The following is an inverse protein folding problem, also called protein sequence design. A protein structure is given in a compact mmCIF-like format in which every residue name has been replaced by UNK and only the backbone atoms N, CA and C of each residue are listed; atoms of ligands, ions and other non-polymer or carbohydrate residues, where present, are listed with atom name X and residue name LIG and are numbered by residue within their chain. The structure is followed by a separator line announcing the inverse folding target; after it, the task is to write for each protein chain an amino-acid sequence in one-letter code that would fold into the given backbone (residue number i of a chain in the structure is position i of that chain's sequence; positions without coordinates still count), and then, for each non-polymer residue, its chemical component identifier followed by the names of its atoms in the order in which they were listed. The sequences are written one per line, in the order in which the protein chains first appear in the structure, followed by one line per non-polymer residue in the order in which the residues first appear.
data_IF_943895609452
#
_entry.id   IF_943895609452
#
_cell.length_a   1.000
_cell.length_b   1.000
_cell.length_c   1.000
_cell.angle_alpha   90.00
_cell.angle_beta   90.00
_cell.angle_gamma   90.00
#
_symmetry.space_group_name_H-M   'P 1'
#
loop_
_entity.id
_entity.type
_entity.pdbx_description
1 polymer ?
#
# COMPACT_ATOMS: atom_id res chain seq x y z
N UNK A 1 -30.51 30.97 -20.47
CA UNK A 1 -29.12 30.21 -20.58
C UNK A 1 -28.52 30.90 -18.78
N UNK A 2 -29.19 30.18 -17.95
CA UNK A 2 -28.49 30.42 -16.05
C UNK A 2 -27.29 29.91 -16.28
N UNK A 3 -26.30 30.31 -15.85
CA UNK A 3 -24.71 29.70 -15.90
C UNK A 3 -24.73 29.85 -14.54
N UNK A 4 -24.66 28.08 -13.83
CA UNK A 4 -24.71 28.36 -13.14
C UNK A 4 -22.65 27.40 -12.30
N UNK A 5 -22.28 28.37 -11.93
CA UNK A 5 -21.29 28.79 -11.44
C UNK A 5 -21.22 28.57 -9.57
N UNK A 6 -20.35 27.59 -9.20
CA UNK A 6 -20.16 27.08 -7.71
C UNK A 6 -19.30 28.46 -7.52
N UNK A 7 -19.47 29.84 -7.35
CA UNK A 7 -18.85 30.75 -7.20
C UNK A 7 -18.86 30.98 -5.47
N UNK A 8 -17.58 30.23 -4.77
CA UNK A 8 -17.68 30.18 -3.82
C UNK A 8 -16.25 31.24 -2.86
N UNK A 9 -16.34 32.10 -2.09
CA UNK A 9 -15.30 32.52 -1.57
C UNK A 9 -14.69 31.41 -0.59
N UNK A 10 -14.07 30.54 -1.32
CA UNK A 10 -12.70 29.32 -0.32
C UNK A 10 -12.34 30.14 0.24
N UNK A 11 -12.02 31.13 0.29
CA UNK A 11 -10.45 31.90 1.78
C UNK A 11 -11.62 31.50 2.89
N UNK A 12 -12.94 31.70 2.77
CA UNK A 12 -13.83 31.86 4.16
C UNK A 12 -14.20 30.66 4.45
N UNK A 13 -14.17 29.45 3.78
CA UNK A 13 -13.97 27.86 4.41
C UNK A 13 -13.03 27.50 4.61
N UNK A 14 -11.64 28.22 4.06
CA UNK A 14 -10.07 27.94 4.99
C UNK A 14 -10.05 28.41 6.53
N UNK A 15 -10.55 27.36 7.37
CA UNK A 15 -9.49 28.20 8.44
C UNK A 15 -8.12 28.09 8.88
N UNK A 16 -7.30 29.27 9.36
CA UNK A 16 -6.40 29.07 9.02
C UNK A 16 -5.00 28.29 10.16
N UNK A 17 -4.77 27.52 9.52
CA UNK A 17 -3.83 26.60 10.09
C UNK A 17 -2.99 27.11 10.86
N UNK A 18 -3.21 27.21 11.86
CA UNK A 18 -1.85 27.65 13.08
C UNK A 18 -1.13 26.86 12.82
N UNK A 19 0.48 26.70 11.72
CA UNK A 19 1.37 25.65 12.04
C UNK A 19 1.97 25.81 13.66
N UNK A 20 2.06 24.75 14.11
CA UNK A 20 2.83 25.19 15.84
C UNK A 20 4.40 25.60 15.34
N UNK A 21 4.49 26.99 15.72
CA UNK A 21 5.88 27.25 15.36
C UNK A 21 6.93 26.20 15.64
N UNK A 22 7.80 26.29 15.09
CA UNK A 22 8.80 25.01 14.86
C UNK A 22 9.34 24.33 16.19
N UNK A 23 8.91 23.17 16.25
CA UNK A 23 9.11 23.15 17.93
C UNK A 23 10.55 22.80 17.44
N UNK A 24 11.61 22.61 19.00
CA UNK A 24 12.34 21.90 19.40
C UNK A 24 12.77 20.16 18.91
N UNK A 25 13.71 19.99 18.24
CA UNK A 25 13.55 18.25 18.18
C UNK A 25 13.24 17.80 19.40
N UNK A 26 12.52 16.58 19.16
CA UNK A 26 12.06 16.20 20.81
C UNK A 26 13.22 15.46 21.29
N UNK A 27 13.61 15.38 22.54
CA UNK A 27 14.50 14.97 23.03
C UNK A 27 14.27 13.31 22.78
N UNK A 28 15.56 12.57 22.73
CA UNK A 28 15.34 11.43 22.51
C UNK A 28 14.68 10.90 23.72
N UNK A 29 13.47 9.18 23.47
CA UNK A 29 12.85 9.49 24.60
C UNK A 29 13.55 7.90 24.90
N UNK A 30 14.63 7.02 24.07
CA UNK A 30 15.37 5.70 24.65
C UNK A 30 16.73 6.11 24.17
N UNK A 31 17.87 5.59 25.10
CA UNK A 31 19.14 5.54 24.61
C UNK A 31 18.95 4.93 23.70
N UNK A 32 20.59 5.04 23.11
CA UNK A 32 20.92 4.06 21.82
C UNK A 32 21.08 2.10 22.37
N UNK A 33 21.56 2.37 24.08
CA UNK A 33 21.47 1.28 24.67
C UNK A 33 20.37 0.39 25.08
N UNK A 34 19.28 1.11 25.33
CA UNK A 34 17.66 1.03 25.64
C UNK A 34 17.48 0.18 24.43
N UNK A 35 17.37 1.32 23.25
CA UNK A 35 17.19 0.50 22.03
C UNK A 35 17.35 -0.43 21.23
N UNK A 36 18.53 -0.86 21.38
CA UNK A 36 19.62 -1.85 21.08
C UNK A 36 18.95 -3.08 22.14
N UNK A 37 18.40 -2.95 23.27
CA UNK A 37 18.68 -3.83 23.84
C UNK A 37 16.76 -4.66 23.69
N UNK A 38 16.06 -3.78 23.62
CA UNK A 38 14.99 -4.09 22.67
C UNK A 38 14.43 -4.66 21.43
N UNK A 39 15.17 -3.74 20.69
CA UNK A 39 15.30 -3.99 18.76
C UNK A 39 15.95 -5.45 18.57
N UNK A 40 17.21 -5.59 19.38
CA UNK A 40 18.08 -6.72 18.80
C UNK A 40 17.82 -8.05 18.58
N UNK A 41 16.82 -8.10 20.25
CA UNK A 41 16.44 -9.71 19.79
C UNK A 41 14.95 -9.57 19.06
N UNK A 42 14.47 -8.58 18.83
CA UNK A 42 13.15 -8.90 17.56
C UNK A 42 13.69 -9.07 16.78
N UNK A 43 14.65 -8.68 16.20
CA UNK A 43 15.50 -8.47 14.58
C UNK A 43 16.19 -9.61 14.65
N UNK A 44 16.26 -10.29 15.85
CA UNK A 44 17.08 -11.70 15.61
C UNK A 44 15.12 -12.67 15.44
N UNK A 45 14.73 -12.43 16.08
CA UNK A 45 13.70 -13.51 15.87
C UNK A 45 12.98 -12.95 14.60
N UNK A 46 13.12 -11.76 14.25
CA UNK A 46 12.69 -11.66 12.63
C UNK A 46 13.11 -12.44 11.96
N UNK A 47 14.67 -12.31 11.46
CA UNK A 47 15.37 -12.87 10.43
C UNK A 47 15.45 -14.10 10.77
N UNK A 48 15.47 -15.20 11.56
CA UNK A 48 15.02 -16.10 12.16
C UNK A 48 13.32 -17.23 11.58
N UNK A 49 12.28 -16.22 11.49
CA UNK A 49 11.66 -16.75 10.67
C UNK A 49 11.33 -16.19 9.50
N UNK A 50 12.06 -15.71 8.49
CA UNK A 50 11.82 -15.47 7.26
C UNK A 50 11.91 -16.95 6.37
N UNK A 51 10.91 -16.84 5.26
CA UNK A 51 10.62 -17.86 4.84
C UNK A 51 12.05 -18.38 3.99
N UNK A 52 12.60 -19.85 4.10
CA UNK A 52 13.88 -19.74 3.63
C UNK A 52 13.66 -20.63 2.10
N UNK A 53 12.30 -20.67 1.84
CA UNK A 53 11.82 -20.76 0.06
C UNK A 53 12.14 -20.18 -0.97
N UNK A 54 13.17 -20.43 -2.26
CA UNK A 54 13.44 -19.66 -2.54
C UNK A 54 12.18 -18.69 -3.69
N UNK A 55 11.61 -19.98 -3.80
CA UNK A 55 9.76 -19.80 -4.52
C UNK A 55 9.37 -18.78 -4.31
N UNK A 56 9.22 -18.58 -2.75
CA UNK A 56 8.40 -17.80 -1.73
C UNK A 56 9.38 -16.15 -1.55
N UNK A 57 10.66 -16.36 -1.48
CA UNK A 57 11.58 -14.80 -1.22
C UNK A 57 12.87 -15.40 -2.29
N UNK A 58 12.61 -14.80 -3.65
CA UNK A 58 13.67 -14.96 -4.75
C UNK A 58 14.59 -13.97 -4.44
N UNK A 59 15.57 -14.45 -5.14
CA UNK A 59 16.84 -13.55 -4.82
C UNK A 59 17.33 -13.01 -3.19
N UNK A 60 16.59 -13.96 -2.58
CA UNK A 60 16.32 -14.02 -1.09
C UNK A 60 16.09 -12.47 -0.36
N UNK A 61 15.33 -12.14 -1.30
CA UNK A 61 14.74 -10.74 -0.43
C UNK A 61 13.39 -10.50 0.33
N UNK A 62 13.78 -10.12 1.72
CA UNK A 62 12.39 -10.02 2.26
C UNK A 62 12.27 -8.55 2.57
N UNK A 63 10.79 -8.53 3.22
CA UNK A 63 9.99 -7.22 3.78
C UNK A 63 9.69 -7.54 5.51
N UNK A 64 10.29 -6.44 5.86
CA UNK A 64 10.48 -6.46 7.40
C UNK A 64 9.62 -5.57 7.73
N UNK A 65 8.82 -4.88 8.86
CA UNK A 65 8.25 -3.88 9.22
C UNK A 65 8.82 -3.32 11.05
N UNK A 66 9.09 -2.08 10.43
CA UNK A 66 9.41 -1.50 11.76
C UNK A 66 8.86 -0.20 12.38
N UNK A 67 8.41 -0.02 13.58
CA UNK A 67 7.40 0.12 13.84
C UNK A 67 7.85 1.98 14.75
N UNK A 68 7.48 2.93 14.00
CA UNK A 68 8.23 4.30 14.83
C UNK A 68 7.41 4.09 16.04
N UNK A 69 8.21 5.13 16.99
CA UNK A 69 7.31 5.69 18.45
C UNK A 69 6.55 6.79 17.44
N UNK A 70 5.68 7.29 18.21
CA UNK A 70 4.33 8.01 18.01
C UNK A 70 4.99 9.54 18.15
N UNK A 71 6.08 10.15 18.73
CA UNK A 71 6.46 11.32 18.35
C UNK A 71 7.69 11.28 17.25
N UNK A 72 7.76 10.24 16.70
CA UNK A 72 8.69 10.11 15.10
C UNK A 72 7.66 10.21 14.17
N UNK A 73 6.80 10.67 13.77
CA UNK A 73 5.93 10.45 12.86
C UNK A 73 5.72 11.60 11.60
N UNK A 74 6.64 12.24 11.63
CA UNK A 74 7.01 13.59 10.71
C UNK A 74 8.14 12.62 9.89
N UNK A 75 8.21 12.79 8.22
CA UNK A 75 8.77 12.63 7.64
C UNK A 75 10.19 12.45 7.33
N UNK A 76 10.73 14.16 7.75
CA UNK A 76 11.74 13.75 8.57
C UNK A 76 12.66 13.23 9.62
N UNK A 77 11.97 12.40 10.23
CA UNK A 77 12.23 11.40 11.55
C UNK A 77 12.81 10.19 11.20
N UNK A 78 11.89 9.78 9.53
CA UNK A 78 12.03 8.39 9.11
C UNK A 78 13.69 7.98 9.23
N UNK A 79 14.26 6.74 9.90
CA UNK A 79 15.33 6.46 10.04
C UNK A 79 16.03 5.49 8.53
N UNK A 80 16.39 7.07 7.74
CA UNK A 80 16.91 7.12 6.76
C UNK A 80 18.51 6.82 6.37
N UNK A 81 18.61 7.05 7.50
CA UNK A 81 20.35 6.92 7.62
C UNK A 81 20.66 5.30 7.68
N UNK A 82 20.02 4.73 8.69
CA UNK A 82 20.01 3.46 9.55
C UNK A 82 19.89 2.52 8.32
N UNK A 83 18.32 2.79 7.36
CA UNK A 83 17.88 1.86 6.41
C UNK A 83 19.50 1.35 5.31
N UNK A 84 19.98 2.93 5.05
CA UNK A 84 21.01 3.25 4.22
C UNK A 84 22.70 2.49 4.83
N UNK A 85 22.40 2.48 5.74
CA UNK A 85 23.93 1.60 6.48
C UNK A 85 23.51 0.24 6.26
N UNK A 86 22.54 -0.49 6.93
CA UNK A 86 22.24 -1.49 7.04
C UNK A 86 21.92 -2.19 5.58
N UNK A 87 21.84 -1.57 4.01
CA UNK A 87 21.66 -2.21 3.37
C UNK A 87 19.97 -1.99 2.57
N UNK A 88 19.31 -1.69 3.70
CA UNK A 88 17.35 -1.43 3.73
C UNK A 88 16.89 -0.45 2.71
N UNK A 89 15.63 -0.72 1.98
CA UNK A 89 15.25 -0.07 1.22
C UNK A 89 13.71 0.32 2.04
N UNK A 90 13.23 1.58 2.13
CA UNK A 90 11.77 1.74 2.27
C UNK A 90 10.83 1.37 1.40
N UNK A 91 10.31 0.38 1.65
CA UNK A 91 8.80 -0.02 0.30
C UNK A 91 7.33 0.26 0.59
N UNK A 92 7.57 0.95 1.65
CA UNK A 92 5.90 1.34 1.92
C UNK A 92 5.71 2.02 3.62
N UNK A 93 4.75 2.16 3.55
CA UNK A 93 4.27 2.28 4.84
C UNK A 93 3.10 1.80 5.62
N UNK A 94 2.58 2.33 6.58
CA UNK A 94 0.69 2.05 6.96
C UNK A 94 0.52 2.60 8.05
N UNK A 95 -0.50 3.06 8.57
CA UNK A 95 -0.54 3.98 9.79
C UNK A 95 -1.12 2.63 10.82
N UNK A 96 -0.68 2.72 11.92
CA UNK A 96 -0.96 1.71 13.09
C UNK A 96 -1.48 2.58 14.45
N UNK A 97 -1.92 1.55 15.37
CA UNK A 97 -2.16 2.48 17.00
C UNK A 97 -1.47 1.22 17.97
N UNK A 98 -0.34 2.00 18.38
CA UNK A 98 0.45 0.94 19.61
C UNK A 98 0.43 1.75 20.91
N UNK A 99 0.53 1.01 21.54
CA UNK A 99 1.14 1.14 23.38
C UNK A 99 2.90 1.22 23.40
N UNK A 100 3.35 2.02 23.33
CA UNK A 100 4.77 2.55 23.81
C UNK A 100 5.21 1.85 24.93
N UNK A 101 6.52 1.22 24.94
CA UNK A 101 7.48 0.68 25.95
C UNK A 101 7.27 2.15 27.06
N UNK A 102 8.20 3.20 27.03
CA UNK A 102 8.22 4.29 27.76
C UNK A 102 6.61 4.72 28.42
N UNK A 103 5.75 4.78 27.91
CA UNK A 103 4.07 4.73 28.45
C UNK A 103 3.15 4.18 28.59
N UNK A 104 3.49 2.58 28.91
CA UNK A 104 2.32 1.81 28.99
C UNK A 104 0.94 2.23 29.20
N UNK A 105 0.42 3.09 30.05
CA UNK A 105 -1.05 3.27 31.19
C UNK A 105 -1.47 4.49 30.17
N UNK A 106 -0.81 4.96 29.08
CA UNK A 106 -1.33 5.99 28.26
C UNK A 106 -2.17 5.62 26.77
N UNK A 107 -2.61 4.38 27.02
CA UNK A 107 -3.17 3.71 25.43
C UNK A 107 -2.75 3.78 24.59
N UNK A 108 -3.03 3.15 23.34
CA UNK A 108 -2.79 3.23 21.77
C UNK A 108 -2.84 4.22 21.75
N UNK A 109 -2.03 5.02 20.47
CA UNK A 109 -1.52 6.02 20.14
C UNK A 109 -1.41 5.81 18.70
N UNK A 110 -1.70 6.85 17.74
CA UNK A 110 -0.99 6.99 16.46
C UNK A 110 0.58 6.44 16.16
N UNK A 111 0.31 6.02 15.37
CA UNK A 111 2.52 5.66 15.34
C UNK A 111 2.06 5.19 13.54
N UNK A 112 3.32 4.91 13.05
CA UNK A 112 3.92 4.14 11.56
C UNK A 112 4.28 3.41 11.59
N UNK A 113 3.81 2.32 10.84
CA UNK A 113 4.69 0.89 10.16
C UNK A 113 5.72 1.34 9.39
N UNK A 114 6.52 1.41 9.12
CA UNK A 114 7.33 1.23 7.85
C UNK A 114 7.48 -0.48 7.69
N UNK A 115 7.84 -0.45 6.33
CA UNK A 115 8.02 -1.60 5.15
C UNK A 115 9.52 -1.54 4.89
N UNK A 116 9.88 -2.41 5.04
CA UNK A 116 12.15 -2.25 4.73
C UNK A 116 12.30 -3.26 3.92
N UNK A 117 12.59 -3.44 3.06
CA UNK A 117 12.81 -4.29 1.85
C UNK A 117 14.77 -4.56 1.97
N UNK A 118 15.20 -5.88 1.96
CA UNK A 118 16.98 -6.34 2.09
C UNK A 118 16.85 -7.34 1.47
N UNK A 119 17.86 -7.24 0.90
CA UNK A 119 18.52 -9.06 1.14
C UNK A 119 18.67 -10.03 2.57
N UNK A 120 18.83 -11.09 2.96
CA UNK A 120 18.60 -11.94 4.11
C UNK A 120 20.24 -11.06 4.84
N UNK A 121 21.24 -11.16 3.62
CA UNK A 121 22.41 -10.57 4.22
C UNK A 121 22.82 -8.77 4.74
N UNK A 122 21.71 -8.32 4.29
CA UNK A 122 21.37 -6.80 4.56
C UNK A 122 20.93 -6.63 6.14
N UNK A 123 19.30 -7.73 6.49
CA UNK A 123 19.47 -8.16 7.84
C UNK A 123 20.05 -7.86 8.75
N UNK A 124 21.47 -9.43 8.43
CA UNK A 124 22.09 -9.78 9.24
C UNK A 124 23.33 -8.81 9.93
N UNK A 125 23.71 -7.79 8.59
CA UNK A 125 24.73 -7.26 8.31
C UNK A 125 23.66 -5.37 9.21
N UNK A 126 22.53 -5.45 9.18
CA UNK A 126 22.40 -4.57 10.35
C UNK A 126 21.89 -5.09 11.92
N UNK A 127 21.97 -6.23 11.92
CA UNK A 127 22.14 -6.98 13.80
C UNK A 127 23.39 -6.49 13.73
N UNK A 128 24.23 -6.98 12.81
CA UNK A 128 25.98 -6.62 13.00
C UNK A 128 26.33 -5.40 13.59
N UNK A 129 25.40 -4.23 12.95
CA UNK A 129 25.59 -2.70 13.41
C UNK A 129 24.97 -2.41 14.45
N UNK A 130 24.49 -3.00 15.29
CA UNK A 130 23.66 -3.05 16.49
C UNK A 130 24.58 -3.36 17.18
N UNK A 131 25.46 -4.66 16.95
CA UNK A 131 26.11 -5.08 18.25
C UNK A 131 27.36 -3.74 18.33
N UNK A 132 28.07 -3.77 17.69
CA UNK A 132 29.13 -2.59 17.50
C UNK A 132 29.22 -1.20 17.46
N UNK A 133 28.49 -0.59 18.10
CA UNK A 133 28.41 0.78 17.92
C UNK A 133 29.82 1.45 18.20
N UNK A 134 30.79 1.20 18.93
CA UNK A 134 32.11 2.16 19.33
C UNK A 134 32.92 2.55 17.82
N UNK A 135 32.75 1.72 17.58
CA UNK A 135 34.22 1.61 15.56
C UNK A 135 33.40 2.32 14.88
N UNK A 136 31.59 2.14 14.71
CA UNK A 136 31.17 2.13 13.28
C UNK A 136 30.47 3.76 13.29
N UNK A 137 30.36 4.49 14.62
CA UNK A 137 29.32 5.37 14.53
C UNK A 137 29.62 6.75 14.32
N UNK A 138 31.16 6.86 14.01
CA UNK A 138 31.55 7.86 13.09
C UNK A 138 31.53 7.81 11.56
N UNK A 139 31.52 6.51 11.24
CA UNK A 139 30.87 6.20 9.80
C UNK A 139 29.90 5.68 9.74
N UNK A 140 29.00 5.90 10.39
CA UNK A 140 27.28 6.02 10.61
C UNK A 140 26.40 6.11 10.79
N UNK A 141 26.65 7.62 10.58
CA UNK A 141 26.21 8.58 11.78
C UNK A 141 24.78 8.29 11.64
N UNK A 142 23.85 7.70 11.22
CA UNK A 142 22.28 7.34 10.87
C UNK A 142 22.13 5.80 11.81
N UNK A 143 23.10 5.19 12.38
CA UNK A 143 22.90 4.03 13.44
C UNK A 143 21.79 4.85 14.50
N UNK A 144 22.31 5.99 14.92
CA UNK A 144 21.62 6.94 15.97
C UNK A 144 19.83 6.63 15.71
N UNK A 145 19.79 6.87 14.57
CA UNK A 145 17.80 6.73 14.57
C UNK A 145 17.34 5.89 14.80
N UNK A 146 17.87 4.74 15.09
CA UNK A 146 17.58 3.21 16.23
C UNK A 146 16.20 3.74 17.20
N UNK A 147 16.95 4.67 17.46
CA UNK A 147 16.03 5.36 18.87
C UNK A 147 14.59 5.71 19.04
N UNK A 148 14.25 6.04 17.30
CA UNK A 148 13.01 6.33 16.88
C UNK A 148 12.45 5.07 16.53
N UNK A 149 13.05 3.83 16.52
CA UNK A 149 12.10 2.69 16.24
C UNK A 149 11.48 2.32 18.02
N UNK A 150 10.27 1.49 17.60
CA UNK A 150 9.45 0.78 18.67
C UNK A 150 9.68 -0.48 18.32
N UNK A 151 9.41 -1.19 17.40
CA UNK A 151 9.42 -2.51 16.90
C UNK A 151 10.18 -2.77 16.00
N UNK A 152 10.82 -3.81 16.04
CA UNK A 152 10.66 -4.85 14.55
C UNK A 152 10.20 -5.99 14.73
N UNK A 153 9.17 -6.32 13.16
CA UNK A 153 8.20 -7.78 13.42
C UNK A 153 8.91 -8.24 11.70
N UNK A 154 8.60 -9.05 11.49
CA UNK A 154 8.24 -9.69 10.36
C UNK A 154 6.57 -9.25 10.09
N UNK A 155 6.90 -9.28 8.60
CA UNK A 155 5.88 -8.72 7.88
C UNK A 155 5.17 -10.21 7.78
N UNK A 156 4.36 -10.32 8.57
CA UNK A 156 3.79 -12.08 8.75
C UNK A 156 2.31 -12.05 7.73
N UNK A 157 1.94 -13.48 7.76
CA UNK A 157 0.91 -14.28 6.88
C UNK A 157 -0.30 -13.15 7.24
N UNK A 158 -0.77 -13.59 8.34
CA UNK A 158 -2.08 -12.68 8.94
C UNK A 158 -1.68 -11.28 8.73
N UNK A 159 -0.74 -10.12 8.57
CA UNK A 159 -0.96 -8.86 8.21
C UNK A 159 -1.42 -8.72 6.75
N UNK A 160 -0.56 -9.34 6.15
CA UNK A 160 -1.34 -10.16 4.10
C UNK A 160 -2.51 -10.39 4.03
N UNK A 161 -2.96 -11.37 4.48
CA UNK A 161 -4.31 -12.30 3.75
C UNK A 161 -5.56 -11.55 4.98
N UNK A 162 -6.22 -11.24 3.84
CA UNK A 162 -7.64 -11.42 4.31
C UNK A 162 -8.77 -12.40 3.85
N UNK A 163 -9.23 -13.52 4.40
CA UNK A 163 -9.81 -14.53 3.67
C UNK A 163 -10.93 -13.93 3.06
N UNK A 164 -11.66 -14.56 1.99
CA UNK A 164 -12.92 -14.18 1.43
C UNK A 164 -14.25 -14.91 1.91
N UNK A 165 -15.19 -14.63 1.76
CA UNK A 165 -16.19 -15.20 2.35
C UNK A 165 -17.07 -16.17 1.37
N UNK A 166 -15.86 -16.36 0.77
CA UNK A 166 -16.29 -18.07 -0.44
C UNK A 166 -14.75 -17.77 -1.26
N UNK A 167 -14.90 -19.86 -1.26
CA UNK A 167 -13.35 -20.40 -1.84
C UNK A 167 -13.27 -19.93 -3.53
N UNK A 168 -14.23 -19.47 -3.94
CA UNK A 168 -13.94 -19.12 -5.51
C UNK A 168 -14.17 -17.47 -5.54
N UNK A 169 -13.66 -16.82 -4.76
CA UNK A 169 -13.84 -15.73 -4.63
C UNK A 169 -12.29 -15.09 -5.82
N UNK A 170 -12.70 -13.64 -6.39
CA UNK A 170 -12.15 -12.98 -6.56
C UNK A 170 -11.33 -12.28 -5.41
N UNK A 171 -9.71 -12.04 -5.61
CA UNK A 171 -8.64 -11.49 -4.76
C UNK A 171 -7.93 -9.92 -5.52
N UNK A 172 -7.74 -9.06 -4.55
CA UNK A 172 -6.41 -7.65 -5.29
C UNK A 172 -5.81 -8.52 -4.66
N UNK A 173 -4.44 -8.50 -4.76
CA UNK A 173 -2.95 -9.37 -4.86
C UNK A 173 -2.48 -7.69 -5.14
N UNK A 174 -1.62 -7.24 -3.81
CA UNK A 174 -0.77 -6.31 -4.06
C UNK A 174 0.53 -6.47 -3.65
N UNK A 175 1.54 -6.80 -4.61
CA UNK A 175 2.67 -6.40 -4.53
C UNK A 175 3.64 -4.49 -4.60
N UNK A 176 4.32 -5.22 -3.53
CA UNK A 176 5.75 -4.17 -3.60
C UNK A 176 6.65 -4.20 -5.24
N UNK A 177 6.74 -2.57 -5.70
CA UNK A 177 6.94 -3.10 -6.78
C UNK A 177 8.70 -2.71 -6.20
N UNK A 178 9.51 -3.49 -6.27
CA UNK A 178 10.65 -3.41 -5.53
C UNK A 178 12.08 -3.01 -6.88
N UNK A 179 13.05 -2.00 -6.36
CA UNK A 179 14.04 -1.88 -7.21
C UNK A 179 14.53 -2.73 -8.09
N UNK A 180 14.52 -2.91 -9.52
CA UNK A 180 15.07 -3.90 -9.99
C UNK A 180 16.74 -4.51 -9.66
N UNK A 181 17.63 -3.62 -9.13
CA UNK A 181 18.94 -3.93 -8.27
C UNK A 181 18.98 -4.68 -7.34
N UNK A 182 17.33 -4.09 -6.41
CA UNK A 182 17.19 -5.09 -5.23
C UNK A 182 16.41 -6.73 -5.39
N UNK A 183 15.94 -6.71 -6.70
CA UNK A 183 14.74 -8.15 -6.49
C UNK A 183 15.24 -7.99 -8.22
N UNK A 184 15.74 -8.64 -9.28
CA UNK A 184 15.51 -8.53 -10.80
C UNK A 184 14.41 -9.36 -10.73
N UNK A 185 13.25 -9.24 -12.05
CA UNK A 185 12.37 -9.64 -12.20
C UNK A 185 11.68 -10.64 -11.16
N UNK A 186 11.14 -9.52 -10.13
CA UNK A 186 10.58 -10.27 -9.40
C UNK A 186 8.66 -10.42 -9.03
N UNK A 187 8.59 -9.56 -10.50
CA UNK A 187 7.08 -9.90 -11.11
C UNK A 187 6.92 -11.14 -11.44
N UNK A 188 7.95 -11.19 -12.51
CA UNK A 188 7.99 -12.38 -13.24
C UNK A 188 7.80 -13.84 -12.48
N UNK A 189 8.97 -13.72 -11.50
CA UNK A 189 8.52 -14.99 -10.85
C UNK A 189 7.76 -15.30 -9.71
N UNK A 190 6.95 -13.94 -9.44
CA UNK A 190 5.78 -13.83 -8.93
C UNK A 190 4.31 -14.89 -9.35
N UNK A 191 4.67 -14.24 -10.98
CA UNK A 191 3.33 -15.31 -12.01
C UNK A 191 4.16 -16.44 -12.30
N UNK A 192 5.16 -16.92 -12.37
CA UNK A 192 5.65 -18.07 -12.61
C UNK A 192 4.94 -19.10 -11.42
N UNK A 193 5.09 -18.44 -10.33
CA UNK A 193 4.43 -18.98 -8.92
C UNK A 193 3.19 -19.16 -9.17
N UNK A 194 2.46 -18.29 -9.48
CA UNK A 194 0.52 -18.36 -9.49
C UNK A 194 0.46 -19.58 -10.24
N UNK A 195 0.97 -19.17 -11.53
CA UNK A 195 0.64 -20.38 -12.45
C UNK A 195 1.06 -21.97 -12.18
N UNK A 196 2.20 -22.27 -11.66
CA UNK A 196 2.40 -23.36 -10.65
C UNK A 196 1.93 -23.48 -9.23
N UNK A 197 0.95 -22.49 -9.05
CA UNK A 197 -0.12 -23.49 -7.90
C UNK A 197 -1.27 -23.11 -8.66
N UNK A 198 -1.29 -23.16 -9.96
CA UNK A 198 -2.96 -23.24 -10.51
C UNK A 198 -3.54 -22.03 -10.38
N UNK A 199 -3.12 -20.99 -9.69
CA UNK A 199 -3.95 -19.27 -9.20
C UNK A 199 -3.57 -18.54 -10.91
N UNK A 200 -4.67 -17.90 -11.19
CA UNK A 200 -5.17 -17.44 -12.97
C UNK A 200 -4.74 -15.87 -11.69
N UNK A 201 -4.42 -15.11 -12.94
CA UNK A 201 -3.96 -13.71 -12.98
C UNK A 201 -4.52 -12.56 -13.69
N UNK A 202 -5.41 -12.38 -13.68
CA UNK A 202 -5.68 -11.31 -14.73
C UNK A 202 -4.61 -10.15 -15.44
N UNK A 203 -3.71 -10.33 -16.11
CA UNK A 203 -2.55 -9.61 -16.34
C UNK A 203 -3.41 -7.93 -17.03
N UNK A 204 -4.72 -8.49 -17.57
CA UNK A 204 -5.04 -7.25 -18.30
C UNK A 204 -5.35 -5.94 -17.67
N UNK A 205 -6.00 -6.42 -16.41
CA UNK A 205 -6.61 -5.48 -15.15
C UNK A 205 -5.31 -5.25 -14.49
N UNK A 206 -3.92 -5.44 -14.55
CA UNK A 206 -2.74 -4.91 -13.91
C UNK A 206 -3.39 -3.72 -13.75
N UNK A 207 -2.73 -2.71 -12.25
CA UNK A 207 -2.54 -1.39 -12.24
C UNK A 207 -1.29 -1.14 -11.42
N UNK A 208 -0.67 -0.13 -11.26
CA UNK A 208 0.62 0.32 -10.91
C UNK A 208 0.49 1.98 -10.50
N UNK A 209 0.36 2.06 -8.81
CA UNK A 209 1.01 3.04 -8.38
C UNK A 209 1.17 3.02 -7.21
N UNK A 210 2.44 3.96 -6.87
CA UNK A 210 2.88 4.51 -5.55
C UNK A 210 3.48 3.41 -5.21
N UNK A 211 4.44 2.54 -6.55
CA UNK A 211 5.13 1.52 -6.32
C UNK A 211 4.65 0.37 -5.32
N UNK A 212 3.76 0.27 -6.06
CA UNK A 212 2.24 -0.82 -5.62
C UNK A 212 1.99 -1.69 -7.48
N UNK A 213 2.16 -2.77 -7.20
CA UNK A 213 1.44 -3.38 -7.83
C UNK A 213 0.41 -4.29 -8.15
N UNK A 214 -0.87 -4.16 -8.34
CA UNK A 214 -2.37 -4.70 -8.01
C UNK A 214 -2.41 -5.48 -9.00
N UNK A 215 -2.94 -6.81 -8.68
CA UNK A 215 -3.21 -7.59 -9.52
C UNK A 215 -4.72 -8.62 -9.17
N UNK A 216 -5.50 -8.70 -10.04
CA UNK A 216 -6.56 -9.16 -9.70
C UNK A 216 -6.30 -11.29 -9.79
N UNK A 217 -6.71 -11.65 -8.82
CA UNK A 217 -6.24 -12.92 -9.01
C UNK A 217 -7.06 -14.09 -8.40
N UNK A 218 -7.27 -14.96 -8.87
CA UNK A 218 -8.77 -16.64 -8.43
C UNK A 218 -8.21 -17.80 -8.54
N UNK A 219 -8.32 -18.44 -7.73
CA UNK A 219 -7.93 -19.74 -7.33
C UNK A 219 -8.12 -20.51 -6.06
N UNK A 220 -7.58 -21.58 -6.20
CA UNK A 220 -7.55 -22.48 -4.86
C UNK A 220 -7.62 -22.10 -3.47
N UNK A 221 -8.39 -21.73 -2.55
CA UNK A 221 -7.93 -21.27 -1.14
C UNK A 221 -6.86 -21.43 -0.73
N UNK A 222 -5.94 -22.45 -0.71
CA UNK A 222 -4.65 -22.86 -0.46
C UNK A 222 -3.66 -22.51 -1.05
N UNK A 223 -4.01 -21.99 -2.22
CA UNK A 223 -2.56 -21.89 -3.34
C UNK A 223 -2.91 -19.99 -3.47
N UNK A 224 -3.94 -19.45 -2.85
CA UNK A 224 -3.92 -18.04 -3.19
C UNK A 224 -3.38 -17.65 -1.09
N UNK A 225 -3.26 -18.55 -0.57
CA UNK A 225 -2.65 -18.34 1.02
C UNK A 225 -1.16 -18.40 0.67
N UNK A 226 -0.87 -19.49 -0.01
CA UNK A 226 0.37 -19.63 -0.77
C UNK A 226 1.59 -18.79 -1.17
N UNK A 227 0.41 -17.85 -1.99
CA UNK A 227 1.24 -16.48 -2.69
C UNK A 227 0.66 -15.51 -1.61
N UNK A 228 0.34 -15.64 -0.73
CA UNK A 228 0.87 -14.64 0.82
C UNK A 228 1.65 -13.96 1.13
N UNK A 229 2.59 -15.48 0.94
CA UNK A 229 3.76 -16.27 2.03
C UNK A 229 4.87 -15.32 1.45
N UNK A 230 4.78 -15.03 -0.22
CA UNK A 230 5.79 -14.47 -0.98
C UNK A 230 6.25 -12.97 -0.31
N UNK A 231 7.27 -13.01 -0.50
CA UNK A 231 7.81 -11.90 0.40
C UNK A 231 7.82 -10.48 0.05
N UNK A 232 7.61 -10.51 -1.19
CA UNK A 232 7.08 -8.85 -1.57
C UNK A 232 5.46 -8.86 -1.62
N UNK A 233 4.37 -9.68 -1.33
CA UNK A 233 3.38 -9.50 -1.12
C UNK A 233 3.12 -8.66 0.21
N UNK A 234 2.24 -7.06 -0.49
CA UNK A 234 1.94 -6.23 0.76
C UNK A 234 0.73 -6.44 1.23
N UNK A 235 -0.43 -6.91 0.01
CA UNK A 235 -1.50 -7.37 0.80
C UNK A 235 -1.90 -8.49 -0.07
N UNK A 236 -3.12 -8.90 -0.04
CA UNK A 236 -3.77 -9.62 -0.10
C UNK A 236 -5.63 -10.07 0.08
N UNK A 237 -6.43 -9.40 -0.24
CA UNK A 237 -7.58 -9.48 0.42
C UNK A 237 -8.93 -9.91 -0.83
N UNK A 238 -10.39 -10.00 0.01
CA UNK A 238 -10.88 -10.55 -1.36
C UNK A 238 -11.48 -8.76 -2.16
N UNK A 239 -11.32 -8.73 -3.15
CA UNK A 239 -11.61 -8.11 -4.27
C UNK A 239 -13.20 -7.83 -3.49
N UNK A 240 -12.89 -6.15 -3.49
CA UNK A 240 -14.33 -5.13 -2.90
C UNK A 240 -15.50 -5.30 -3.74
N UNK A 241 -16.44 -5.46 -3.57
CA UNK A 241 -17.94 -5.58 -4.40
C UNK A 241 -18.45 -4.52 -4.30
N UNK A 242 -18.82 -4.05 -5.08
CA UNK A 242 -19.64 -2.62 -4.97
C UNK A 242 -21.17 -2.89 -4.61
N UNK A 243 -21.59 -2.66 -3.47
CA UNK A 243 -23.18 -2.40 -2.89
C UNK A 243 -23.51 -1.16 -3.40
N UNK A 244 -24.86 -1.64 -4.10
CA UNK A 244 -25.96 -0.29 -4.54
C UNK A 244 -26.65 -0.21 -3.21
N UNK A 245 -26.72 1.25 -2.64
CA UNK A 245 -27.72 1.22 -1.97
C UNK A 245 -28.92 1.75 -2.89
N UNK A 246 -30.28 1.26 -2.15
CA UNK A 246 -31.45 1.71 -3.17
C UNK A 246 -31.42 3.12 -3.19
N UNK A 247 -31.09 3.94 -4.67
CA UNK A 247 -31.43 4.98 -4.94
C UNK A 247 -32.67 5.40 -5.33
N UNK A 248 -33.18 6.16 -3.71
CA UNK A 248 -34.64 7.00 -4.12
C UNK A 248 -34.76 8.01 -5.35
N UNK A 249 -34.58 8.31 -6.36
CA UNK A 249 -35.26 8.80 -7.11
C UNK A 249 -34.10 9.62 -7.41
N UNK A 250 -33.84 9.00 -8.93
CA UNK A 250 -32.82 9.84 -9.94
C UNK A 250 -33.62 11.14 -10.39
N UNK A 251 -33.27 12.16 -10.51
CA UNK A 251 -34.03 13.63 -11.73
C UNK A 251 -33.30 13.08 -12.90
N UNK A 252 -33.79 12.42 -13.39
CA UNK A 252 -33.79 12.75 -15.08
C UNK A 252 -33.48 14.16 -15.95
N UNK A 253 -32.76 14.81 -16.25
CA UNK A 253 -32.80 15.89 -16.92
C UNK A 253 -32.83 15.28 -18.20
N UNK A 254 -34.52 15.49 -19.13
CA UNK A 254 -34.21 14.83 -20.33
C UNK A 254 -34.22 15.95 -21.18
N UNK A 255 -32.90 16.69 -20.82
CA UNK A 255 -32.54 17.47 -22.16
C UNK A 255 -31.69 16.87 -23.33
N UNK A 256 -31.85 17.07 -24.62
CA UNK A 256 -31.03 16.23 -25.72
C UNK A 256 -29.56 17.25 -25.56
N UNK A 257 -28.34 16.26 -24.97
CA UNK A 257 -27.12 16.70 -25.15
C UNK A 257 -26.30 16.26 -26.68
N UNK A 258 -26.01 17.43 -27.18
CA UNK A 258 -25.37 16.92 -28.83
C UNK A 258 -23.88 17.23 -28.33
N UNK A 259 -23.49 16.10 -27.97
CA UNK A 259 -21.88 15.75 -28.37
C UNK A 259 -20.78 16.38 -29.22
N UNK A 260 -20.51 16.67 -29.69
CA UNK A 260 -18.84 16.90 -30.54
C UNK A 260 -18.78 15.60 -30.60
N UNK A 261 -17.85 15.62 -32.17
CA UNK A 261 -16.86 14.33 -32.55
C UNK A 261 -16.24 14.14 -31.26
N UNK A 262 -15.42 12.74 -31.00
CA UNK A 262 -14.43 12.25 -29.90
C UNK A 262 -12.95 13.26 -30.64
N UNK A 263 -12.33 13.55 -30.04
CA UNK A 263 -10.79 13.73 -30.22
C UNK A 263 -10.18 13.17 -31.65
N UNK A 264 -9.46 13.01 -32.56
CA UNK A 264 -8.90 12.22 -33.48
C UNK A 264 -7.72 11.75 -32.31
N UNK A 265 -7.38 12.12 -31.90
CA UNK A 265 -5.81 12.48 -31.02
C UNK A 265 -6.37 12.04 -29.17
N UNK A 266 -5.51 11.12 -28.85
CA UNK A 266 -5.17 11.21 -27.29
C UNK A 266 -5.04 12.36 -26.87
N UNK A 267 -6.15 13.24 -25.64
CA UNK A 267 -6.09 13.97 -25.40
C UNK A 267 -4.68 14.28 -24.10
N UNK A 268 -3.93 14.64 -23.91
CA UNK A 268 -3.18 14.52 -22.46
C UNK A 268 -4.12 15.16 -21.08
N UNK A 269 -5.31 15.16 -21.18
CA UNK A 269 -5.94 14.97 -20.12
C UNK A 269 -6.75 14.01 -19.77
N UNK A 270 -7.17 13.18 -18.89
CA UNK A 270 -7.86 12.67 -18.77
C UNK A 270 -8.17 12.52 -17.28
N UNK A 271 -9.63 12.18 -17.57
CA UNK A 271 -10.59 12.44 -16.06
C UNK A 271 -11.00 10.58 -15.67
N UNK A 272 -10.30 10.74 -14.75
CA UNK A 272 -11.55 8.89 -14.74
C UNK A 272 -12.56 9.49 -13.50
N UNK A 273 -13.55 8.36 -13.77
CA UNK A 273 -14.79 8.23 -12.92
C UNK A 273 -15.03 7.13 -12.48
N UNK A 274 -15.21 6.76 -11.28
CA UNK A 274 -15.48 5.98 -10.38
C UNK A 274 -16.80 5.50 -10.48
N UNK A 275 -17.84 4.65 -11.56
CA UNK A 275 -18.87 5.05 -10.92
C UNK A 275 -19.26 3.40 -11.47
N UNK A 276 -20.89 2.81 -11.55
CA UNK A 276 -21.26 1.62 -11.61
C UNK A 276 -21.41 0.71 -12.95
N UNK A 277 -20.79 1.59 -14.18
CA UNK A 277 -21.02 1.52 -15.58
C UNK A 277 -21.08 2.26 -16.16
N UNK A 278 -20.96 2.20 -17.63
CA UNK A 278 -21.90 2.80 -18.97
C UNK A 278 -22.66 2.17 -19.73
N UNK A 279 -24.27 2.53 -19.89
CA UNK A 279 -24.28 1.63 -20.73
C UNK A 279 -24.27 1.75 -22.21
N UNK A 280 -24.49 0.22 -22.56
CA UNK A 280 -23.59 0.40 -24.18
C UNK A 280 -24.20 1.71 -25.11
N UNK A 281 -25.57 2.02 -25.17
CA UNK A 281 -25.66 2.97 -26.24
C UNK A 281 -25.86 4.44 -25.38
N UNK A 282 -25.38 4.49 -24.47
CA UNK A 282 -24.76 5.76 -23.75
C UNK A 282 -23.98 6.80 -25.63
N UNK A 283 -24.53 7.95 -25.26
CA UNK A 283 -23.80 9.18 -26.18
C UNK A 283 -22.57 9.18 -26.20
N UNK A 284 -22.10 8.87 -24.48
CA UNK A 284 -20.62 9.74 -24.70
C UNK A 284 -19.61 8.29 -24.37
N UNK A 285 -20.37 7.07 -25.14
CA UNK A 285 -19.21 5.67 -24.97
C UNK A 285 -18.03 6.05 -25.56
N UNK A 286 -18.27 6.37 -26.87
CA UNK A 286 -17.26 7.03 -28.09
C UNK A 286 -16.19 7.82 -27.29
N UNK A 287 -16.42 8.58 -26.01
CA UNK A 287 -15.25 9.30 -25.28
C UNK A 287 -14.66 8.69 -23.97
N UNK A 288 -15.20 7.31 -23.79
CA UNK A 288 -15.06 6.58 -22.51
C UNK A 288 -14.11 5.29 -22.88
N UNK A 289 -12.64 5.15 -21.83
CA UNK A 289 -12.20 3.97 -21.96
C UNK A 289 -12.74 3.13 -20.55
N UNK A 290 -13.34 2.18 -20.97
CA UNK A 290 -14.35 1.26 -20.09
C UNK A 290 -13.35 0.19 -19.37
N UNK A 291 -13.54 0.22 -18.07
CA UNK A 291 -12.23 -0.72 -17.70
C UNK A 291 -13.37 -1.38 -16.54
N UNK A 292 -13.72 -2.55 -16.38
CA UNK A 292 -14.26 -3.48 -15.15
C UNK A 292 -13.15 -3.66 -13.93
N UNK A 293 -13.33 -2.32 -12.76
CA UNK A 293 -12.80 -3.40 -11.77
C UNK A 293 -13.10 -4.67 -11.16
N UNK A 294 -14.41 -4.94 -11.66
CA UNK A 294 -14.22 -6.83 -11.06
C UNK A 294 -14.40 -7.67 -12.28
N UNK A 295 -13.57 -8.66 -13.21
CA UNK A 295 -13.65 -8.88 -13.97
C UNK A 295 -15.29 -10.40 -14.20
N UNK A 296 -16.19 -10.42 -12.61
CA UNK A 296 -16.84 -11.65 -12.67
C UNK A 296 -18.30 -10.25 -12.67
N UNK A 297 -17.87 -8.96 -12.38
CA UNK A 297 -19.33 -8.27 -12.53
C UNK A 297 -20.08 -8.57 -13.96
N UNK A 298 -21.22 -8.95 -13.54
CA UNK A 298 -22.25 -9.24 -15.08
C UNK A 298 -22.84 -7.27 -15.51
N UNK A 299 -22.67 -7.21 -16.95
CA UNK A 299 -23.47 -6.30 -17.20
C UNK A 299 -24.70 -5.79 -16.98
N UNK A 300 -25.01 -6.02 -15.45
CA UNK A 300 -26.20 -6.24 -15.05
C UNK A 300 -27.23 -4.08 -15.53
N UNK A 301 -28.05 -4.16 -16.00
CA UNK A 301 -28.93 -3.16 -16.59
C UNK A 301 -29.03 -1.96 -14.74
N UNK A 302 -29.08 -2.58 -13.97
CA UNK A 302 -29.39 -2.21 -12.80
C UNK A 302 -27.96 -0.93 -12.22
N UNK A 303 -26.55 -1.61 -12.66
CA UNK A 303 -25.58 -0.95 -12.44
C UNK A 303 -25.32 -0.10 -13.49
N UNK A 304 -25.82 -0.01 -14.58
CA UNK A 304 -25.74 0.67 -15.73
C UNK A 304 -26.68 1.80 -15.71
N UNK A 305 -28.02 1.91 -15.39
CA UNK A 305 -28.84 2.63 -14.60
C UNK A 305 -28.52 3.71 -13.90
N UNK A 306 -27.58 3.19 -12.67
CA UNK A 306 -26.75 3.34 -11.94
C UNK A 306 -25.72 4.67 -12.04
N UNK A 307 -24.97 4.10 -13.02
CA UNK A 307 -23.92 4.64 -13.75
C UNK A 307 -23.97 6.21 -14.41
N UNK A 308 -25.48 6.28 -14.90
CA UNK A 308 -25.89 7.35 -15.55
C UNK A 308 -25.55 9.02 -14.21
N UNK A 309 -25.89 8.81 -13.07
CA UNK A 309 -25.91 9.52 -12.30
C UNK A 309 -24.47 10.31 -11.84
N UNK A 310 -23.71 9.23 -12.31
CA UNK A 310 -22.06 10.18 -12.02
C UNK A 310 -21.47 10.57 -13.51
N UNK A 311 -22.65 10.93 -14.54
CA UNK A 311 -22.08 11.60 -16.02
C UNK A 311 -22.94 12.80 -15.78
N UNK A 312 -23.71 13.40 -14.94
CA UNK A 312 -23.89 14.55 -15.40
C UNK A 312 -23.65 15.58 -14.28
#
# INVERSE_FOLDING_TARGET
MGRHYLIGHGERLSEPIVLPRGGATPKDIYTYEESRARLQPELHSAIANLPDDPALAPNDVHVLQMVLHPKYLAKSYHPSGLLRAAGLSLVGSKPVRITTADDPDKGARLSRTLLVAGHRQSLEHFDSLLQDPGVRCEEYAGIKDIVRIERIDNYAFDDKYHPAPSNDAWYELVLHELDEDLAPDNTQKFLELAERLGVNVEERMNFKANNLLYLPIRGPEEAVKRLAEYSSVRALRPMPRLGLSPISSVRSIREPVTLPEPPSTASQLGVAMLDGGLPPDNPISSWVDYIKANPDADDDERFLEHGLGGVW
#
